data_IF_578196257662
#
_entry.id   IF_578196257662
#
_cell.length_a   1.000
_cell.length_b   1.000
_cell.length_c   1.000
_cell.angle_alpha   90.00
_cell.angle_beta   90.00
_cell.angle_gamma   90.00
#
_symmetry.space_group_name_H-M   'P 1'
#
loop_
_entity.id
_entity.type
_entity.pdbx_description
1 polymer ?
#
# COMPACT_ATOMS: atom_id res chain seq x y z
N UNK A 1 -1.49 5.96 33.33
CA UNK A 1 -0.23 6.52 32.93
C UNK A 1 0.09 7.77 33.37
N UNK A 2 1.12 8.63 33.64
CA UNK A 2 1.63 9.90 33.92
C UNK A 2 1.56 10.53 32.45
N UNK A 3 0.70 12.07 32.50
CA UNK A 3 0.77 12.63 31.93
C UNK A 3 1.64 13.92 31.52
N UNK A 4 2.02 14.15 30.44
CA UNK A 4 2.80 15.54 30.66
C UNK A 4 2.02 16.84 29.66
N UNK A 5 2.42 17.38 30.10
CA UNK A 5 1.56 19.29 29.69
C UNK A 5 2.80 19.70 28.80
N UNK A 6 2.35 19.57 27.24
CA UNK A 6 3.55 20.09 26.81
C UNK A 6 2.86 21.87 26.41
N UNK A 7 4.10 23.08 26.58
CA UNK A 7 4.13 24.12 26.27
C UNK A 7 3.11 24.06 25.31
N UNK A 8 1.95 25.11 24.99
CA UNK A 8 1.47 26.20 24.02
C UNK A 8 2.06 26.81 23.23
N UNK A 9 2.15 26.37 21.65
CA UNK A 9 2.63 27.62 21.13
C UNK A 9 1.39 27.55 19.85
N UNK A 10 2.60 28.63 19.12
CA UNK A 10 1.56 28.95 17.66
C UNK A 10 2.20 27.99 16.52
N UNK A 11 1.78 27.51 15.91
CA UNK A 11 2.46 26.49 14.36
C UNK A 11 2.54 27.40 13.30
N UNK A 12 3.32 27.87 12.75
CA UNK A 12 3.56 28.45 11.52
C UNK A 12 2.26 27.65 10.83
N UNK A 13 1.55 28.60 9.54
CA UNK A 13 0.93 28.24 8.28
C UNK A 13 1.79 28.66 7.10
N UNK A 14 2.76 27.47 6.89
CA UNK A 14 3.62 27.81 5.78
C UNK A 14 3.47 27.88 4.08
N UNK A 15 1.63 27.41 3.98
CA UNK A 15 1.30 27.47 2.73
C UNK A 15 0.12 27.74 3.16
N UNK A 16 -0.49 28.21 1.83
CA UNK A 16 -2.26 28.22 1.71
C UNK A 16 -2.28 28.12 0.29
N UNK A 17 -3.02 26.45 -0.23
CA UNK A 17 -2.99 25.55 -1.27
C UNK A 17 -4.79 25.61 -2.06
N UNK A 18 -4.76 25.08 -2.99
CA UNK A 18 -6.22 24.29 -2.96
C UNK A 18 -6.09 22.85 -2.67
N UNK A 19 -5.56 22.68 -2.57
CA UNK A 19 -5.36 20.85 -2.46
C UNK A 19 -4.57 20.39 -1.64
N UNK A 20 -4.30 19.75 0.14
CA UNK A 20 -3.17 18.79 0.45
C UNK A 20 -3.20 17.57 0.32
N UNK A 21 -2.45 17.04 -0.65
CA UNK A 21 -2.86 15.40 -0.45
C UNK A 21 -2.21 14.38 0.47
N UNK A 22 -2.31 13.80 1.80
CA UNK A 22 -1.41 13.53 3.13
C UNK A 22 -1.04 12.35 2.70
N UNK A 23 -0.04 11.59 2.25
CA UNK A 23 0.23 10.37 1.55
C UNK A 23 0.35 10.64 0.14
N UNK A 24 1.44 9.43 -0.01
CA UNK A 24 1.90 9.46 -1.29
C UNK A 24 2.15 8.08 -1.96
N UNK A 25 1.08 7.17 -1.68
CA UNK A 25 1.32 6.01 -1.96
C UNK A 25 -0.10 5.67 -3.46
N UNK A 26 -0.54 5.26 -4.15
CA UNK A 26 -0.50 4.83 -5.00
C UNK A 26 -1.87 5.41 -5.19
N UNK A 27 -3.10 5.80 -4.49
CA UNK A 27 -3.65 6.67 -4.28
C UNK A 27 -3.80 7.95 -4.31
N UNK A 28 -3.11 8.50 -3.00
CA UNK A 28 -2.44 9.73 -3.33
C UNK A 28 -1.29 10.51 -4.45
N UNK A 29 -0.86 9.51 -4.81
CA UNK A 29 0.24 9.99 -6.29
C UNK A 29 -1.38 10.26 -7.36
N UNK A 30 -2.16 9.68 -7.63
CA UNK A 30 -2.97 9.68 -8.52
C UNK A 30 -3.49 11.22 -8.45
N UNK A 31 -4.72 11.29 -7.23
CA UNK A 31 -4.76 12.70 -6.36
C UNK A 31 -4.43 13.31 -6.55
N UNK A 32 -3.23 13.74 -6.01
CA UNK A 32 -2.10 14.78 -6.96
C UNK A 32 -1.93 14.97 -8.14
N UNK A 33 -1.38 13.93 -8.96
CA UNK A 33 -1.05 14.73 -10.29
C UNK A 33 -2.54 14.85 -11.13
N UNK A 34 -3.58 14.16 -10.64
CA UNK A 34 -4.71 15.03 -10.71
C UNK A 34 -5.85 15.96 -10.92
N UNK A 35 -5.21 16.35 -9.91
CA UNK A 35 -5.36 17.78 -9.05
C UNK A 35 -4.73 18.76 -9.90
N UNK A 36 -3.36 18.94 -9.51
CA UNK A 36 -2.39 19.51 -10.22
C UNK A 36 -2.66 19.75 -12.05
N UNK A 37 -2.97 18.72 -12.44
CA UNK A 37 -3.25 18.61 -14.33
C UNK A 37 -4.62 19.44 -14.37
N UNK A 38 -5.44 20.17 -13.53
CA UNK A 38 -6.69 20.46 -13.71
C UNK A 38 -6.55 22.15 -13.25
N UNK A 39 -5.36 22.35 -12.64
CA UNK A 39 -4.60 23.61 -12.27
C UNK A 39 -5.15 24.03 -11.26
N UNK A 40 -5.19 22.94 -10.28
CA UNK A 40 -5.11 23.40 -8.64
C UNK A 40 -4.09 23.59 -8.18
N UNK A 41 -3.52 24.45 -7.54
CA UNK A 41 -2.23 24.62 -6.62
C UNK A 41 -1.99 22.96 -5.60
N UNK A 42 -1.47 22.28 -5.64
CA UNK A 42 -1.49 21.26 -5.03
C UNK A 42 0.02 20.85 -4.57
N UNK A 43 -0.41 20.54 -3.18
CA UNK A 43 0.94 19.48 -2.06
C UNK A 43 0.80 18.65 -1.99
N UNK A 44 1.54 17.84 -1.98
CA UNK A 44 1.45 16.16 -1.60
C UNK A 44 2.49 16.19 -0.67
N UNK A 45 2.47 15.76 0.65
CA UNK A 45 2.79 15.30 1.99
C UNK A 45 3.56 13.86 2.10
N UNK A 46 4.54 13.44 2.08
CA UNK A 46 4.69 11.79 2.44
C UNK A 46 5.50 11.98 3.50
N UNK A 47 5.72 10.66 4.49
CA UNK A 47 6.37 10.80 5.74
C UNK A 47 7.70 10.09 5.06
N UNK A 48 8.10 9.31 4.18
CA UNK A 48 9.60 8.33 3.47
C UNK A 48 10.13 9.19 2.54
N UNK A 49 11.63 8.88 2.09
CA UNK A 49 12.30 9.74 1.90
C UNK A 49 12.05 9.67 -0.41
N UNK A 50 10.87 8.75 -0.34
CA UNK A 50 10.24 8.72 -1.78
C UNK A 50 9.13 8.70 -2.03
N UNK A 51 8.51 9.21 -3.05
CA UNK A 51 6.91 8.72 -3.36
C UNK A 51 6.71 7.09 -3.89
N UNK A 52 5.42 6.96 -3.73
CA UNK A 52 5.01 5.97 -3.88
C UNK A 52 4.10 4.66 -2.96
N UNK A 53 4.61 5.09 -1.76
CA UNK A 53 4.13 4.51 -0.42
C UNK A 53 4.47 2.83 -0.46
N UNK A 54 3.05 2.44 -0.68
CA UNK A 54 4.15 0.82 -0.20
C UNK A 54 4.17 0.31 -2.01
N UNK A 55 4.07 0.92 -3.10
CA UNK A 55 4.71 0.61 -4.34
C UNK A 55 5.99 0.37 -3.89
N UNK A 56 6.62 1.60 -3.03
CA UNK A 56 8.63 2.11 -3.18
C UNK A 56 8.59 1.61 -1.65
N UNK A 57 8.25 2.57 -0.39
CA UNK A 57 8.77 2.08 0.47
C UNK A 57 8.64 0.94 1.39
N UNK A 58 7.08 0.39 0.73
CA UNK A 58 6.74 -1.01 1.29
C UNK A 58 7.47 -1.97 0.59
N UNK A 59 8.27 -1.58 -0.31
CA UNK A 59 8.81 -2.61 -1.37
C UNK A 59 7.71 -3.47 -2.20
N UNK A 60 6.44 -3.29 -2.32
CA UNK A 60 5.40 -4.08 -3.17
C UNK A 60 5.21 -3.93 -4.21
N UNK A 61 6.60 -4.59 -5.35
CA UNK A 61 6.83 -4.62 -6.36
C UNK A 61 5.39 -5.45 -7.23
N UNK A 62 4.57 -5.51 -7.39
CA UNK A 62 3.61 -6.24 -7.75
C UNK A 62 2.53 -5.27 -7.82
N UNK A 63 1.90 -5.19 -8.83
CA UNK A 63 0.44 -4.30 -9.76
C UNK A 63 -0.17 -5.18 -9.82
N UNK A 64 -1.60 -5.08 -9.65
CA UNK A 64 -2.59 -5.85 -9.44
C UNK A 64 -3.77 -5.43 -10.33
N UNK A 65 -4.71 -5.90 -11.20
CA UNK A 65 -5.77 -5.55 -11.98
C UNK A 65 -5.26 -3.96 -12.87
N UNK A 66 -4.17 -4.23 -13.58
CA UNK A 66 -3.44 -3.21 -13.76
C UNK A 66 -4.19 -3.63 -15.71
N UNK A 67 -4.74 -4.47 -16.25
CA UNK A 67 -5.00 -4.36 -17.48
C UNK A 67 -6.39 -3.52 -18.07
N UNK A 68 -6.15 -2.70 -19.17
CA UNK A 68 -7.01 -1.82 -20.00
C UNK A 68 -7.58 -0.96 -18.67
N UNK A 69 -6.84 -0.26 -17.48
CA UNK A 69 -7.32 0.42 -16.68
C UNK A 69 -6.45 1.87 -17.70
N UNK A 70 -7.23 2.64 -17.77
CA UNK A 70 -6.90 4.24 -18.78
C UNK A 70 -6.08 4.92 -17.45
N UNK A 71 -5.82 6.22 -18.04
CA UNK A 71 -5.54 7.74 -17.63
C UNK A 71 -4.34 7.63 -17.14
N UNK A 72 -3.89 7.77 -15.52
CA UNK A 72 -2.50 7.79 -15.13
C UNK A 72 -1.65 5.89 -14.26
N UNK A 73 -2.59 5.39 -14.43
CA UNK A 73 -2.50 3.87 -14.36
C UNK A 73 -1.87 3.38 -16.03
N UNK A 74 -2.41 3.48 -17.37
CA UNK A 74 -2.00 3.25 -18.48
C UNK A 74 -0.77 4.30 -18.57
N UNK A 75 -0.26 5.78 -18.21
CA UNK A 75 0.80 6.23 -18.13
C UNK A 75 1.95 6.01 -17.36
N UNK A 76 1.41 5.48 -15.98
CA UNK A 76 2.87 4.58 -15.15
C UNK A 76 2.62 3.18 -15.91
N UNK A 77 2.13 2.28 -16.03
CA UNK A 77 2.30 0.99 -16.79
C UNK A 77 3.71 1.53 -18.49
N UNK A 78 2.92 1.97 -18.99
CA UNK A 78 3.20 2.23 -20.66
C UNK A 78 4.97 2.86 -20.22
N UNK A 79 5.29 3.85 -19.34
CA UNK A 79 6.23 4.34 -18.75
C UNK A 79 7.54 3.21 -18.48
N UNK A 80 6.77 2.24 -17.63
CA UNK A 80 7.62 1.44 -17.27
C UNK A 80 8.30 0.29 -17.75
N UNK A 81 7.11 0.04 -18.93
CA UNK A 81 6.90 -0.67 -20.27
C UNK A 81 8.57 -0.14 -21.32
N UNK A 82 8.26 1.63 -21.51
CA UNK A 82 9.31 1.84 -21.98
C UNK A 82 10.72 1.91 -21.39
N UNK A 83 11.04 1.90 -20.18
CA UNK A 83 12.49 2.21 -19.66
C UNK A 83 12.78 0.35 -19.42
N UNK A 84 11.85 -0.36 -19.45
CA UNK A 84 12.40 -1.86 -19.42
C UNK A 84 12.48 -2.30 -17.89
N UNK A 85 11.66 -1.62 -17.35
CA UNK A 85 11.47 -1.75 -15.64
C UNK A 85 10.29 -2.28 -15.25
N UNK A 86 9.41 -3.20 -16.20
CA UNK A 86 8.31 -3.83 -15.79
C UNK A 86 8.70 -5.12 -16.10
N UNK A 87 7.92 -6.36 -15.16
CA UNK A 87 7.68 -7.74 -16.08
C UNK A 87 6.79 -8.38 -17.23
N UNK A 88 6.97 -7.88 -18.34
CA UNK A 88 5.82 -7.91 -19.19
C UNK A 88 5.35 -9.55 -19.25
N UNK A 89 5.40 -10.44 -18.86
CA UNK A 89 5.29 -11.75 -18.82
C UNK A 89 4.75 -12.57 -17.55
N UNK A 90 3.54 -12.25 -16.86
CA UNK A 90 2.66 -12.46 -15.98
C UNK A 90 1.62 -13.54 -17.01
N UNK A 91 1.58 -14.20 -16.72
CA UNK A 91 0.51 -15.69 -17.67
C UNK A 91 -0.82 -14.89 -17.91
N UNK A 92 -1.29 -13.93 -17.21
CA UNK A 92 -2.68 -13.16 -17.40
C UNK A 92 -2.77 -12.03 -17.90
N UNK A 93 -1.67 -11.43 -18.29
CA UNK A 93 -1.49 -10.26 -18.24
C UNK A 93 -1.86 -9.23 -17.65
N UNK A 94 -2.50 -9.32 -16.61
CA UNK A 94 -3.43 -8.47 -15.86
C UNK A 94 -2.87 -7.37 -14.69
N UNK A 95 -1.66 -8.19 -14.50
CA UNK A 95 -0.71 -7.54 -13.16
C UNK A 95 0.72 -7.90 -13.39
N UNK A 96 1.58 -7.15 -12.96
CA UNK A 96 3.29 -7.39 -13.54
C UNK A 96 3.79 -6.56 -12.14
N UNK A 97 5.08 -7.29 -11.85
CA UNK A 97 6.09 -6.70 -11.10
C UNK A 97 6.99 -5.33 -11.77
N UNK A 98 7.28 -4.58 -11.00
CA UNK A 98 8.21 -3.78 -11.83
C UNK A 98 9.41 -3.31 -10.90
N UNK A 99 10.48 -2.84 -11.43
CA UNK A 99 11.69 -1.95 -10.66
C UNK A 99 11.30 -0.89 -9.69
N UNK A 100 11.04 -0.81 -8.10
CA UNK A 100 11.19 0.02 -7.35
C UNK A 100 11.70 1.35 -7.41
N UNK A 101 12.81 1.40 -7.64
CA UNK A 101 14.09 2.68 -8.32
C UNK A 101 13.27 3.23 -9.18
N UNK A 102 13.08 2.45 -10.51
CA UNK A 102 12.67 2.55 -11.53
C UNK A 102 11.10 3.34 -11.40
N UNK A 103 10.60 2.86 -10.31
CA UNK A 103 9.13 3.33 -9.68
C UNK A 103 9.35 5.16 -9.67
N UNK A 104 9.84 5.19 -8.29
CA UNK A 104 10.25 6.25 -7.42
C UNK A 104 10.65 6.96 -8.12
N UNK A 105 11.72 6.93 -9.34
CA UNK A 105 12.24 8.32 -10.30
C UNK A 105 10.36 8.29 -11.58
N UNK A 106 10.17 7.36 -11.67
CA UNK A 106 8.93 7.65 -12.73
C UNK A 106 7.70 8.14 -11.68
N UNK A 107 7.45 8.45 -10.73
CA UNK A 107 6.51 8.79 -9.61
C UNK A 107 7.02 10.54 -9.59
N UNK A 108 7.99 10.96 -8.78
CA UNK A 108 9.02 11.56 -9.10
C UNK A 108 8.36 12.95 -10.13
N UNK A 109 9.28 12.16 -11.33
CA UNK A 109 8.94 13.13 -12.74
C UNK A 109 7.99 13.51 -13.23
N UNK A 110 6.60 12.20 -13.00
CA UNK A 110 5.33 12.50 -13.15
C UNK A 110 4.64 13.95 -12.32
N UNK A 111 5.16 14.00 -11.09
CA UNK A 111 4.95 14.68 -10.28
C UNK A 111 5.19 16.20 -10.44
N UNK A 112 6.75 16.02 -10.80
CA UNK A 112 7.38 17.31 -11.24
C UNK A 112 6.91 17.79 -12.34
N UNK A 113 6.69 17.30 -13.73
CA UNK A 113 6.16 17.49 -14.48
C UNK A 113 4.51 18.31 -14.82
N UNK A 114 3.74 17.40 -13.88
CA UNK A 114 2.44 18.01 -13.67
C UNK A 114 2.23 19.22 -12.92
N UNK A 115 3.22 19.79 -11.87
CA UNK A 115 3.64 20.79 -11.08
C UNK A 115 2.66 20.78 -10.14
N UNK A 116 3.00 19.25 -9.28
CA UNK A 116 3.08 18.94 -7.66
C UNK A 116 4.23 19.38 -6.75
N UNK A 117 3.97 20.37 -5.89
CA UNK A 117 4.86 20.41 -4.89
C UNK A 117 4.65 19.28 -3.88
N UNK A 118 6.06 18.81 -3.43
CA UNK A 118 6.43 17.41 -3.28
C UNK A 118 6.83 17.76 -1.54
N UNK A 119 6.54 17.17 -0.86
CA UNK A 119 7.35 17.13 0.95
C UNK A 119 7.66 15.76 1.34
N UNK A 120 8.82 15.49 1.36
CA UNK A 120 8.75 14.54 1.81
C UNK A 120 9.48 14.32 3.23
N UNK A 121 9.56 13.50 3.99
CA UNK A 121 10.09 13.44 5.11
C UNK A 121 9.08 14.07 6.20
N UNK A 122 7.72 14.38 6.02
CA UNK A 122 6.86 14.59 7.13
C UNK A 122 5.52 14.03 7.15
N UNK A 123 5.24 13.80 8.33
CA UNK A 123 4.22 13.11 8.95
C UNK A 123 2.99 13.66 9.33
N UNK A 124 1.89 13.84 8.98
CA UNK A 124 0.73 14.28 9.46
C UNK A 124 0.19 13.81 10.90
N UNK A 125 0.38 15.13 11.39
CA UNK A 125 -0.03 14.43 13.43
C UNK A 125 -1.40 15.64 14.28
N UNK A 126 -1.82 16.21 13.54
CA UNK A 126 -3.30 16.66 13.87
C UNK A 126 -3.36 17.26 12.38
N UNK A 127 -5.03 17.90 12.87
CA UNK A 127 -6.18 18.08 11.92
C UNK A 127 -7.07 19.18 12.62
N UNK A 128 -7.38 20.39 12.06
CA UNK A 128 -8.13 21.32 12.64
C UNK A 128 -9.55 21.49 11.76
N UNK A 129 -10.53 21.56 12.22
CA UNK A 129 -11.87 22.18 11.33
C UNK A 129 -12.21 23.77 12.09
N UNK A 130 -12.96 24.28 10.84
CA UNK A 130 -13.22 26.04 11.42
C UNK A 130 -14.54 25.33 11.72
N UNK A 131 -15.38 26.81 12.31
CA UNK A 131 -16.58 26.63 12.77
C UNK A 131 -17.90 25.97 11.83
N UNK A 132 -17.73 26.10 10.47
CA UNK A 132 -18.62 25.49 10.21
C UNK A 132 -18.28 23.84 9.59
N UNK A 133 -17.75 23.24 10.46
CA UNK A 133 -16.98 21.58 10.00
C UNK A 133 -16.40 21.41 8.80
N UNK A 134 -15.93 22.18 8.35
CA UNK A 134 -14.64 22.09 7.10
C UNK A 134 -13.73 22.08 7.56
N UNK A 135 -12.64 21.05 7.13
CA UNK A 135 -11.35 20.52 7.69
C UNK A 135 -10.21 21.83 6.89
N UNK A 136 -9.99 22.97 7.83
CA UNK A 136 -9.09 24.04 7.66
C UNK A 136 -7.87 23.96 7.33
N UNK A 137 -7.08 23.33 7.96
CA UNK A 137 -5.88 23.31 8.67
C UNK A 137 -5.09 21.59 8.63
N UNK A 138 -4.38 21.29 7.89
CA UNK A 138 -3.43 19.75 8.94
C UNK A 138 -2.09 20.09 9.12
N UNK A 139 -1.48 19.57 10.30
CA UNK A 139 -0.43 20.22 10.94
C UNK A 139 0.13 19.01 10.62
N UNK A 140 1.43 19.06 10.37
CA UNK A 140 2.92 18.29 10.31
C UNK A 140 3.97 18.04 11.65
N UNK A 141 4.82 17.08 11.06
CA UNK A 141 6.24 17.52 11.87
C UNK A 141 7.37 16.81 10.51
N UNK A 142 7.91 17.58 10.78
CA UNK A 142 9.20 17.10 9.87
C UNK A 142 10.82 17.63 10.64
N UNK A 143 11.45 17.50 10.29
CA UNK A 143 13.36 17.88 10.86
C UNK A 143 12.85 19.38 10.56
N UNK A 144 11.79 20.05 10.21
CA UNK A 144 12.06 21.41 10.38
C UNK A 144 11.07 21.97 11.35
N UNK A 145 10.68 21.41 12.40
CA UNK A 145 9.70 21.42 13.19
C UNK A 145 8.41 20.86 12.60
N UNK A 146 7.26 21.72 13.80
CA UNK A 146 5.95 21.75 13.51
C UNK A 146 5.48 22.49 12.62
N UNK A 147 4.70 22.09 11.33
CA UNK A 147 4.20 23.47 10.53
C UNK A 147 2.58 22.88 10.23
N UNK A 148 2.18 24.10 9.64
CA UNK A 148 0.38 24.07 9.51
C UNK A 148 0.51 24.27 8.08
N UNK A 149 -0.93 23.70 7.50
CA UNK A 149 -0.96 23.78 5.97
C UNK A 149 -2.50 23.99 5.98
N UNK A 150 -2.71 25.15 5.31
CA UNK A 150 -4.33 25.75 5.07
C UNK A 150 -4.29 24.91 3.57
N UNK A 151 -5.31 24.29 3.32
CA UNK A 151 -6.11 24.26 2.24
C UNK A 151 -7.54 24.61 1.58
N UNK A 152 -8.66 24.40 0.60
CA UNK A 152 -9.74 24.44 0.22
C UNK A 152 -10.13 22.80 0.59
N UNK A 153 -9.28 21.78 -0.16
CA UNK A 153 -9.74 20.41 -0.18
C UNK A 153 -8.72 19.28 0.30
N UNK A 154 -8.54 18.79 1.04
CA UNK A 154 -7.66 17.62 1.58
C UNK A 154 -8.26 16.23 1.52
N UNK A 155 -6.88 15.37 0.93
CA UNK A 155 -7.39 14.25 0.56
C UNK A 155 -6.48 13.16 1.74
N UNK A 156 -6.98 12.51 2.19
CA UNK A 156 -6.29 11.11 2.98
C UNK A 156 -6.17 10.23 2.45
N UNK A 157 -4.58 9.94 1.99
CA UNK A 157 -4.07 9.07 1.46
C UNK A 157 -2.98 8.66 2.07
N UNK A 158 -2.86 8.88 3.46
CA UNK A 158 -1.93 7.96 4.32
C UNK A 158 -1.54 6.58 4.63
N UNK A 159 -2.94 5.76 3.80
CA UNK A 159 -2.23 4.58 4.13
C UNK A 159 -2.94 3.74 5.12
N UNK A 160 -3.32 4.49 6.23
CA UNK A 160 -3.82 3.97 7.78
C UNK A 160 -4.82 4.84 7.90
N UNK A 161 -5.34 5.60 7.37
CA UNK A 161 -6.72 6.63 7.59
C UNK A 161 -6.64 7.36 8.55
N UNK A 162 -5.70 8.56 8.50
CA UNK A 162 -4.49 9.13 9.93
C UNK A 162 -5.28 10.16 9.49
N UNK A 163 -5.17 10.82 8.56
CA UNK A 163 -6.11 11.90 8.24
C UNK A 163 -7.40 12.17 8.94
N UNK A 164 -8.04 11.67 8.26
CA UNK A 164 -9.64 11.37 8.86
C UNK A 164 -10.03 11.05 10.42
N UNK A 165 -8.89 10.39 10.83
CA UNK A 165 -9.26 9.62 11.91
C UNK A 165 -8.75 11.25 12.70
N UNK A 166 -6.98 11.82 13.17
CA UNK A 166 -7.10 12.94 13.17
C UNK A 166 -8.28 14.09 12.95
N UNK A 167 -8.81 14.21 12.38
CA UNK A 167 -10.05 15.27 11.47
C UNK A 167 -10.68 14.78 12.33
N UNK A 168 -11.47 13.58 12.65
CA UNK A 168 -12.02 13.49 14.31
C UNK A 168 -13.45 12.49 13.34
N UNK A 169 -13.68 11.93 11.97
CA UNK A 169 -14.19 10.83 11.39
C UNK A 169 -14.52 9.98 12.01
N UNK A 170 -15.58 9.40 11.84
CA UNK A 170 -16.37 7.94 12.08
C UNK A 170 -15.31 6.84 10.95
N UNK A 171 -14.72 5.45 11.77
CA UNK A 171 -13.75 4.75 10.72
C UNK A 171 -14.41 3.36 11.49
N UNK A 172 -14.59 2.09 11.02
CA UNK A 172 -14.14 1.11 11.35
C UNK A 172 -12.78 0.47 11.43
N UNK A 173 -12.49 -0.29 11.70
CA UNK A 173 -11.00 -1.38 11.47
C UNK A 173 -10.99 -2.41 12.40
N UNK A 174 -10.67 -3.63 11.29
CA UNK A 174 -10.92 -5.29 11.68
C UNK A 174 -12.02 -5.77 11.35
N UNK A 175 -12.19 -6.85 11.58
CA UNK A 175 -13.95 -7.64 11.28
C UNK A 175 -14.60 -6.78 12.27
N UNK A 176 -16.00 -6.93 11.55
CA UNK A 176 -17.22 -6.29 12.74
C UNK A 176 -17.45 -7.21 13.76
N UNK A 177 -16.95 -8.36 13.70
CA UNK A 177 -17.64 -9.60 14.71
C UNK A 177 -16.67 -9.84 15.72
N UNK A 178 -15.27 -9.34 15.46
CA UNK A 178 -14.54 -9.51 16.68
C UNK A 178 -13.19 -8.44 16.28
N UNK A 179 -12.80 -7.54 16.00
CA UNK A 179 -11.93 -6.33 15.68
C UNK A 179 -10.69 -7.28 14.96
N UNK A 180 -10.85 -8.13 14.41
CA UNK A 180 -9.40 -8.80 14.03
C UNK A 180 -9.30 -8.20 12.64
N UNK A 181 -7.88 -7.70 12.96
CA UNK A 181 -7.30 -7.20 11.28
C UNK A 181 -6.23 -8.15 10.63
N UNK A 182 -6.03 -8.02 9.17
CA UNK A 182 -5.73 -8.38 8.35
C UNK A 182 -3.80 -8.48 8.72
N UNK A 183 -3.21 -9.88 8.71
CA UNK A 183 -1.92 -10.14 9.05
C UNK A 183 -1.02 -8.98 8.09
N UNK A 184 0.03 -8.18 8.63
CA UNK A 184 1.07 -7.18 8.22
C UNK A 184 2.05 -8.50 6.97
N UNK A 185 2.66 -7.91 6.19
CA UNK A 185 3.72 -8.16 5.50
C UNK A 185 5.25 -7.74 4.79
N UNK A 186 6.25 -8.00 5.18
CA UNK A 186 7.25 -7.67 5.14
C UNK A 186 8.19 -7.70 3.59
N UNK A 187 8.10 -7.52 2.36
CA UNK A 187 8.30 -7.59 1.28
C UNK A 187 9.96 -7.91 0.92
N UNK A 188 10.74 -8.79 0.61
CA UNK A 188 12.00 -9.18 0.24
C UNK A 188 12.34 -8.70 -0.83
N UNK A 189 13.29 -7.94 -1.65
CA UNK A 189 14.21 -8.14 -3.17
C UNK A 189 14.91 -9.09 -2.73
N UNK A 190 15.42 -10.15 -3.80
CA UNK A 190 16.27 -11.33 -3.49
C UNK A 190 17.04 -11.61 -5.06
N UNK A 191 17.91 -11.95 -5.21
CA UNK A 191 18.66 -12.06 -5.88
C UNK A 191 19.69 -13.59 -5.39
N UNK A 192 20.91 -13.61 -7.06
CA UNK A 192 21.59 -14.98 -6.94
C UNK A 192 21.49 -15.96 -7.40
N UNK A 193 20.15 -15.93 -7.98
CA UNK A 193 19.39 -16.91 -8.74
C UNK A 193 18.88 -16.52 -9.89
N UNK A 194 18.53 -17.68 -11.37
CA UNK A 194 18.40 -17.24 -12.73
C UNK A 194 16.76 -17.71 -12.30
N UNK A 195 15.66 -16.57 -13.51
CA UNK A 195 14.46 -16.98 -13.56
C UNK A 195 14.36 -18.18 -14.29
N UNK A 196 15.29 -18.38 -14.89
CA UNK A 196 14.90 -20.11 -16.29
C UNK A 196 14.78 -21.37 -15.02
N UNK A 197 16.23 -21.21 -14.12
CA UNK A 197 16.23 -21.52 -13.09
C UNK A 197 15.23 -22.08 -11.64
N UNK A 198 14.39 -21.05 -11.61
CA UNK A 198 13.64 -20.96 -10.39
C UNK A 198 12.01 -20.76 -11.18
N UNK A 199 11.54 -20.71 -12.47
CA UNK A 199 10.32 -20.60 -13.01
C UNK A 199 9.26 -21.22 -12.53
N UNK A 200 9.71 -22.72 -12.08
CA UNK A 200 8.12 -22.79 -11.12
C UNK A 200 7.74 -23.02 -9.95
N UNK A 201 8.91 -22.04 -9.17
CA UNK A 201 8.85 -20.86 -7.91
C UNK A 201 8.19 -19.70 -8.18
N UNK A 202 8.08 -19.45 -9.65
CA UNK A 202 7.28 -18.17 -9.72
C UNK A 202 6.41 -17.72 -10.02
N UNK A 203 5.37 -17.18 -9.36
CA UNK A 203 3.76 -16.98 -10.04
C UNK A 203 2.78 -15.86 -9.77
N UNK A 204 3.58 -15.19 -8.62
CA UNK A 204 3.13 -14.22 -8.39
C UNK A 204 0.83 -14.16 -7.83
N UNK A 205 -0.11 -14.03 -9.06
CA UNK A 205 -1.07 -14.79 -8.15
C UNK A 205 -1.48 -15.97 -8.44
N UNK A 206 -0.88 -17.48 -8.77
CA UNK A 206 -0.91 -18.85 -9.69
C UNK A 206 -0.45 -19.34 -8.00
N UNK A 207 -1.61 -20.47 -7.89
CA UNK A 207 -1.83 -21.49 -6.30
C UNK A 207 -0.35 -22.39 -6.73
N UNK A 208 0.01 -22.80 -7.46
CA UNK A 208 1.09 -23.88 -7.95
C UNK A 208 2.35 -23.57 -7.49
N UNK A 209 2.62 -22.94 -8.21
CA UNK A 209 4.18 -21.86 -7.60
C UNK A 209 3.88 -21.73 -5.99
N UNK A 210 3.13 -21.60 -5.55
CA UNK A 210 3.40 -21.00 -4.07
C UNK A 210 3.39 -22.21 -3.49
N UNK A 211 2.66 -23.40 -3.70
CA UNK A 211 2.50 -24.41 -2.87
C UNK A 211 4.04 -25.14 -3.23
N UNK A 212 4.73 -24.95 -3.94
CA UNK A 212 5.99 -25.79 -4.76
C UNK A 212 7.60 -24.91 -3.69
N UNK A 213 7.08 -23.80 -3.30
CA UNK A 213 7.73 -22.95 -2.68
C UNK A 213 7.59 -22.71 -1.14
N UNK A 214 6.30 -23.37 -0.89
CA UNK A 214 6.20 -23.62 0.52
C UNK A 214 6.94 -24.80 0.92
N UNK A 215 6.15 -26.23 -0.09
CA UNK A 215 7.03 -26.91 0.34
C UNK A 215 9.14 -27.46 0.28
N UNK A 216 8.86 -26.02 -0.72
CA UNK A 216 10.65 -25.84 -0.77
C UNK A 216 11.03 -25.46 0.45
N UNK A 217 10.52 -24.18 1.37
CA UNK A 217 10.71 -23.71 2.63
C UNK A 217 10.82 -24.65 3.75
N UNK A 218 9.75 -25.51 3.52
CA UNK A 218 9.34 -26.89 4.37
C UNK A 218 10.83 -28.04 4.43
N UNK A 219 10.97 -28.06 2.84
CA UNK A 219 12.37 -29.17 2.91
C UNK A 219 13.52 -28.63 3.48
N UNK A 220 14.24 -26.91 3.39
CA UNK A 220 14.82 -26.54 3.89
C UNK A 220 14.84 -26.37 5.15
N UNK A 221 13.92 -26.87 6.20
CA UNK A 221 13.50 -27.03 7.64
C UNK A 221 12.99 -26.10 8.32
N UNK A 222 12.51 -24.89 7.39
CA UNK A 222 11.63 -23.70 8.20
C UNK A 222 10.47 -23.32 7.46
N UNK A 223 9.22 -23.92 7.67
CA UNK A 223 8.18 -23.36 7.48
C UNK A 223 7.89 -21.55 7.53
N UNK A 224 7.10 -21.10 6.53
CA UNK A 224 6.79 -19.72 6.16
C UNK A 224 5.37 -19.54 7.12
N UNK A 225 5.79 -18.40 7.98
CA UNK A 225 4.38 -18.33 8.40
C UNK A 225 3.29 -18.26 7.74
N UNK A 226 3.08 -17.23 6.51
CA UNK A 226 2.17 -17.05 5.28
C UNK A 226 2.49 -18.63 4.48
N UNK A 227 1.23 -18.78 4.43
CA UNK A 227 0.77 -19.70 3.30
C UNK A 227 0.38 -20.16 2.33
N UNK A 228 0.98 -18.84 1.56
CA UNK A 228 1.13 -18.48 0.20
C UNK A 228 2.22 -17.70 -0.35
N UNK A 229 3.06 -18.37 0.18
CA UNK A 229 4.39 -17.71 0.03
C UNK A 229 5.11 -17.19 -1.53
N UNK A 230 5.49 -16.45 -1.91
CA UNK A 230 5.01 -15.59 -3.33
C UNK A 230 6.26 -15.58 -3.78
N UNK A 231 7.32 -15.70 -5.10
CA UNK A 231 8.12 -14.70 -5.50
C UNK A 231 7.50 -13.92 -7.20
N UNK A 232 7.67 -13.04 -6.68
CA UNK A 232 7.12 -11.93 -7.47
C UNK A 232 8.85 -11.80 -9.35
N UNK A 233 8.72 -12.44 -10.03
CA UNK A 233 10.25 -11.51 -11.37
C UNK A 233 10.08 -10.59 -11.56
N UNK A 234 11.11 -9.27 -11.24
CA UNK A 234 11.38 -7.80 -11.68
C UNK A 234 11.77 -7.87 -12.55
N UNK A 235 13.40 -8.65 -12.36
CA UNK A 235 13.84 -9.02 -13.34
C UNK A 235 14.26 -10.43 -13.84
N UNK A 236 15.62 -10.70 -14.59
CA UNK A 236 16.42 -11.97 -15.02
C UNK A 236 16.65 -12.99 -13.57
N UNK A 237 17.11 -11.49 -12.81
CA UNK A 237 18.21 -12.22 -11.47
C UNK A 237 17.56 -11.31 -10.10
N UNK A 238 16.96 -10.85 -10.47
CA UNK A 238 16.06 -9.72 -9.04
C UNK A 238 14.77 -10.31 -9.15
N UNK A 239 14.33 -10.85 -8.01
CA UNK A 239 12.77 -10.87 -7.10
C UNK A 239 12.44 -10.46 -6.24
N UNK A 240 11.15 -10.47 -6.02
CA UNK A 240 10.43 -9.77 -5.00
C UNK A 240 10.11 -10.33 -4.26
N UNK A 241 9.75 -10.85 -2.87
CA UNK A 241 9.17 -12.33 -2.24
C UNK A 241 8.47 -11.80 -1.12
N UNK A 242 7.33 -12.66 -0.78
CA UNK A 242 6.22 -11.81 0.34
C UNK A 242 6.18 -13.58 1.02
N UNK A 243 6.74 -13.93 2.24
CA UNK A 243 6.66 -15.25 2.49
C UNK A 243 6.48 -14.88 4.34
N UNK A 244 6.30 -13.83 4.39
CA UNK A 244 5.29 -13.83 6.01
C UNK A 244 4.61 -12.89 6.53
N UNK A 245 4.15 -13.39 7.65
CA UNK A 245 2.26 -13.06 8.07
C UNK A 245 2.48 -12.44 9.71
N UNK A 246 2.13 -11.09 9.68
CA UNK A 246 2.40 -10.85 11.51
C UNK A 246 0.88 -10.72 11.51
N UNK A 247 0.52 -11.37 12.49
CA UNK A 247 -0.97 -11.31 13.03
C UNK A 247 -1.55 -10.69 14.15
N UNK A 248 -2.33 -10.18 13.87
CA UNK A 248 -3.46 -9.22 15.17
C UNK A 248 -2.18 -8.02 15.38
N UNK A 249 -1.98 -7.16 14.57
CA UNK A 249 -1.13 -6.39 14.62
C UNK A 249 -1.87 -4.83 13.83
N UNK A 250 -2.41 -4.12 14.75
CA UNK A 250 -2.97 -2.91 14.32
C UNK A 250 -2.26 -1.62 13.82
N UNK A 251 -2.95 -0.91 12.89
CA UNK A 251 -1.83 0.02 12.28
C UNK A 251 -1.79 0.89 13.34
N UNK A 252 -2.34 1.36 14.38
CA UNK A 252 -2.42 2.65 15.25
C UNK A 252 -1.87 2.31 16.39
N UNK A 253 -0.88 1.15 16.29
CA UNK A 253 -0.01 1.06 17.67
C UNK A 253 1.77 0.59 16.92
N UNK A 254 2.49 1.76 17.40
CA UNK A 254 3.62 1.69 16.85
C UNK A 254 4.53 1.26 17.68
N UNK A 255 4.09 0.40 18.61
CA UNK A 255 4.92 -0.48 19.83
C UNK A 255 4.64 -2.24 18.93
N UNK A 256 3.55 -2.76 19.25
CA UNK A 256 3.51 -3.60 17.67
C UNK A 256 3.80 -3.72 16.64
N UNK A 257 3.74 -2.66 15.63
CA UNK A 257 4.26 -2.64 14.34
C UNK A 257 5.71 -2.26 14.48
N UNK A 258 6.40 -1.86 15.50
CA UNK A 258 7.81 -2.23 15.71
C UNK A 258 8.37 -3.66 15.72
N UNK A 259 7.69 -4.33 16.66
CA UNK A 259 7.62 -5.90 16.98
C UNK A 259 7.47 -6.82 15.80
N UNK A 260 6.29 -6.03 15.05
CA UNK A 260 6.08 -7.18 13.96
C UNK A 260 6.88 -7.06 12.80
N UNK A 261 7.69 -5.74 12.74
CA UNK A 261 8.84 -5.62 11.42
C UNK A 261 9.87 -6.03 12.19
N UNK A 262 10.39 -6.24 13.04
CA UNK A 262 11.86 -7.01 13.44
C UNK A 262 11.60 -8.64 13.42
N UNK A 263 10.38 -9.07 13.70
CA UNK A 263 9.90 -10.25 13.60
C UNK A 263 10.06 -10.24 12.07
N UNK A 264 8.68 -10.23 11.39
CA UNK A 264 9.34 -10.05 9.97
C UNK A 264 10.48 -10.41 9.26
N UNK A 265 11.36 -9.29 9.71
CA UNK A 265 13.08 -9.63 9.14
C UNK A 265 13.67 -10.55 9.90
N UNK A 266 13.47 -10.71 10.92
CA UNK A 266 14.09 -12.15 10.98
C UNK A 266 13.72 -13.56 10.44
N UNK A 267 12.55 -13.73 10.13
CA UNK A 267 11.85 -14.86 9.75
C UNK A 267 12.22 -14.98 8.00
N UNK A 268 11.97 -13.83 7.38
CA UNK A 268 12.54 -13.54 6.08
C UNK A 268 13.93 -14.13 5.70
N UNK A 269 14.83 -13.06 6.31
CA UNK A 269 16.31 -13.73 6.60
C UNK A 269 16.79 -15.07 7.03
N UNK A 270 15.68 -15.76 7.79
CA UNK A 270 15.68 -17.34 8.29
C UNK A 270 15.36 -17.69 7.18
N UNK A 271 14.58 -17.96 6.28
CA UNK A 271 13.84 -18.46 5.23
C UNK A 271 14.92 -18.13 4.18
N UNK A 272 15.36 -17.62 3.48
CA UNK A 272 16.35 -16.94 2.17
C UNK A 272 17.69 -17.96 3.03
N UNK A 273 18.25 -17.78 4.24
CA UNK A 273 19.43 -18.61 4.43
C UNK A 273 19.28 -20.59 4.66
N UNK A 274 18.05 -20.71 4.53
CA UNK A 274 17.18 -22.30 5.09
C UNK A 274 17.30 -22.48 3.14
N UNK A 275 16.80 -21.73 2.58
CA UNK A 275 17.04 -22.25 1.50
C UNK A 275 18.15 -22.00 0.37
N UNK A 276 19.02 -21.07 0.91
CA UNK A 276 20.59 -21.20 0.39
C UNK A 276 21.28 -22.26 1.15
N UNK A 277 20.92 -22.35 2.22
CA UNK A 277 21.27 -24.29 2.68
C UNK A 277 21.31 -25.59 2.08
N UNK A 278 20.03 -25.36 0.66
CA UNK A 278 19.62 -26.83 -0.07
C UNK A 278 20.93 -26.29 -1.01
N UNK A 279 21.51 -25.43 -1.26
CA UNK A 279 22.95 -25.96 -2.35
C UNK A 279 21.81 -25.33 -3.40
N UNK A 280 22.59 -26.45 -4.60
CA UNK A 280 21.78 -26.32 -6.28
C UNK A 280 21.31 -24.83 -7.08
N UNK A 281 20.26 -24.65 -6.92
CA UNK A 281 19.52 -23.72 -7.52
C UNK A 281 19.51 -22.21 -6.48
N UNK A 282 19.20 -22.29 -5.52
CA UNK A 282 20.27 -21.87 -3.98
C UNK A 282 20.76 -20.96 -3.60
N UNK A 283 22.07 -22.09 -4.34
CA UNK A 283 23.50 -21.75 -3.16
C UNK A 283 24.13 -20.32 -3.37
N UNK A 284 23.48 -19.53 -4.28
CA UNK A 284 24.01 -18.22 -4.43
C UNK A 284 22.89 -16.97 -4.18
N UNK A 285 21.35 -17.65 -3.69
CA UNK A 285 20.60 -16.70 -2.91
C UNK A 285 21.14 -15.85 -1.94
N UNK A 286 20.58 -14.07 -2.25
CA UNK A 286 20.88 -13.38 -1.04
C UNK A 286 19.46 -12.37 -1.53
N UNK A 287 19.32 -11.58 -0.20
CA UNK A 287 18.74 -10.76 0.18
C UNK A 287 19.72 -8.95 -0.14
N UNK A 288 18.86 -8.89 -1.07
CA UNK A 288 19.45 -7.47 -1.43
C UNK A 288 18.59 -6.28 -0.78
N UNK A 289 17.54 -6.45 -0.37
CA UNK A 289 16.89 -5.32 0.71
C UNK A 289 15.78 -6.32 1.13
N UNK A 290 14.57 -5.28 2.83
CA UNK A 290 13.49 -5.82 2.99
C UNK A 290 12.70 -4.42 2.62
N UNK A 291 11.63 -3.94 2.60
CA UNK A 291 10.63 -2.98 2.91
C UNK A 291 10.58 -2.23 3.93
N UNK A 292 11.37 -0.87 3.64
CA UNK A 292 10.96 0.41 4.94
C UNK A 292 10.47 0.32 5.64
N UNK A 293 9.52 0.43 4.82
CA UNK A 293 7.60 -0.08 5.51
C UNK A 293 7.00 -1.59 5.67
N UNK A 294 6.85 -1.95 6.78
CA UNK A 294 6.22 -3.42 7.05
C UNK A 294 4.95 -2.75 6.47
N UNK A 295 3.92 -4.04 4.86
CA UNK A 295 2.90 -3.85 4.55
C UNK A 295 1.71 -3.70 5.49
N UNK A 296 1.32 -2.58 5.81
CA UNK A 296 -0.18 -2.76 6.83
C UNK A 296 -1.01 -3.25 5.81
N UNK A 297 -2.07 -3.93 5.40
CA UNK A 297 -3.10 -4.31 5.24
C UNK A 297 -4.88 -3.86 5.53
N UNK A 298 -4.53 -3.44 6.81
CA UNK A 298 -5.82 -2.80 6.85
C UNK A 298 -5.74 -1.77 8.10
N UNK A 299 -6.02 -0.71 7.55
CA UNK A 299 -5.89 0.49 8.58
C UNK A 299 -7.23 0.71 9.09
N UNK A 300 -7.65 2.44 9.28
CA UNK A 300 -9.18 2.47 9.43
C UNK A 300 -9.61 3.19 8.37
N UNK A 301 -10.72 2.23 8.11
CA UNK A 301 -11.58 2.94 6.60
C UNK A 301 -12.62 3.57 7.20
N UNK A 302 -12.15 5.09 6.72
CA UNK A 302 -13.03 6.22 7.27
C UNK A 302 -14.43 6.12 6.61
N UNK A 303 -15.31 6.41 7.00
CA UNK A 303 -16.79 6.52 7.20
C UNK A 303 -17.12 7.52 5.52
N UNK A 304 -17.18 6.97 4.23
CA UNK A 304 -17.80 7.99 3.51
C UNK A 304 -19.53 8.19 3.11
N UNK A 305 -19.51 8.88 2.34
CA UNK A 305 -20.85 8.99 2.31
C UNK A 305 -21.66 7.71 1.50
N UNK A 306 -20.84 6.63 1.16
CA UNK A 306 -21.29 5.43 0.23
C UNK A 306 -20.26 4.74 0.87
N UNK A 307 -20.45 3.18 1.34
CA UNK A 307 -20.04 2.05 1.20
C UNK A 307 -19.85 1.18 0.80
N UNK A 308 -18.83 0.81 -0.29
CA UNK A 308 -18.53 -0.42 -1.06
C UNK A 308 -18.87 -1.27 -0.64
N UNK A 309 -19.64 -2.18 -1.03
CA UNK A 309 -20.42 -3.43 0.23
C UNK A 309 -19.58 -4.65 -0.32
N UNK A 310 -19.57 -5.87 0.42
CA UNK A 310 -19.40 -7.68 -0.74
C UNK A 310 -20.59 -7.36 -0.91
N UNK A 311 -21.78 -7.20 -1.14
CA UNK A 311 -23.41 -7.19 -2.29
C UNK A 311 -22.85 -6.57 -3.47
N UNK A 312 -22.60 -5.31 -3.33
CA UNK A 312 -21.84 -4.47 -4.32
C UNK A 312 -21.11 -5.40 -5.27
N UNK A 313 -20.15 -5.87 -4.68
CA UNK A 313 -19.33 -6.78 -5.72
C UNK A 313 -19.50 -8.02 -6.11
N UNK A 314 -20.63 -8.75 -5.60
CA UNK A 314 -21.40 -9.86 -6.01
C UNK A 314 -22.25 -9.72 -6.75
N UNK A 315 -22.95 -8.41 -7.21
CA UNK A 315 -23.97 -7.89 -8.15
C UNK A 315 -23.64 -6.92 -9.13
N UNK A 316 -21.62 -6.46 -8.96
CA UNK A 316 -21.30 -6.28 -10.20
C UNK A 316 -21.68 -4.44 -10.02
N UNK A 317 -21.93 -3.67 -9.18
CA UNK A 317 -22.73 -2.48 -9.26
C UNK A 317 -22.19 -1.40 -9.57
N UNK A 318 -23.12 -0.71 -11.05
CA UNK A 318 -22.49 0.25 -11.63
C UNK A 318 -23.41 1.56 -10.82
N UNK A 319 -22.07 2.70 -11.28
CA UNK A 319 -22.52 4.21 -10.36
C UNK A 319 -22.61 5.19 -11.30
N UNK A 320 -23.16 6.33 -11.61
CA UNK A 320 -23.02 7.53 -12.10
C UNK A 320 -22.13 8.04 -12.18
N UNK A 321 -21.77 8.11 -10.67
CA UNK A 321 -20.56 9.23 -10.57
C UNK A 321 -19.01 7.94 -10.04
N UNK A 322 -19.22 7.42 -10.82
CA UNK A 322 -18.40 6.04 -10.69
C UNK A 322 -16.53 6.50 -11.31
N UNK A 323 -15.57 6.26 -10.30
CA UNK A 323 -14.58 6.95 -10.35
C UNK A 323 -13.15 6.13 -11.00
N UNK A 324 -13.57 4.60 -10.41
CA UNK A 324 -12.85 3.38 -10.58
C UNK A 324 -13.54 2.41 -11.23
N UNK A 325 -13.23 1.75 -11.85
CA UNK A 325 -13.98 0.49 -12.34
C UNK A 325 -12.83 -0.50 -12.28
N UNK A 326 -13.24 -2.00 -11.26
CA UNK A 326 -12.21 -2.60 -10.47
C UNK A 326 -12.78 -3.95 -11.05
N UNK A 327 -11.76 -4.95 -11.19
CA UNK A 327 -11.97 -6.37 -12.11
C UNK A 327 -11.68 -7.11 -10.99
N UNK A 328 -10.98 -7.20 -10.18
CA UNK A 328 -10.04 -7.54 -8.94
C UNK A 328 -11.45 -7.95 -7.84
N UNK A 329 -10.91 -9.61 -7.19
CA UNK A 329 -11.92 -9.85 -6.30
C UNK A 329 -11.82 -9.08 -5.35
N UNK A 330 -12.44 -9.83 -3.84
CA UNK A 330 -11.90 -9.48 -2.32
C UNK A 330 -10.74 -10.32 -2.23
N UNK A 331 -10.04 -9.70 -1.86
CA UNK A 331 -8.54 -10.19 -0.60
C UNK A 331 -8.49 -10.13 0.22
N UNK A 332 -9.16 -11.51 0.88
CA UNK A 332 -9.18 -11.02 2.42
C UNK A 332 -8.13 -12.41 2.84
N UNK A 333 -7.33 -11.97 3.61
CA UNK A 333 -6.25 -12.94 4.07
C UNK A 333 -6.71 -13.31 5.66
N UNK A 334 -6.74 -14.70 5.67
CA UNK A 334 -7.30 -15.51 7.30
C UNK A 334 -6.36 -14.67 8.38
N UNK A 335 -7.34 -14.21 9.62
CA UNK A 335 -6.91 -13.47 10.41
C UNK A 335 -6.03 -14.83 11.46
N UNK A 336 -6.48 -15.77 11.22
CA UNK A 336 -5.90 -17.19 12.28
C UNK A 336 -4.85 -18.02 11.95
N UNK A 337 -3.29 -18.27 12.13
CA UNK A 337 -2.19 -18.54 11.44
C UNK A 337 -3.12 -19.73 11.87
N UNK A 338 -3.76 -20.70 12.25
CA UNK A 338 -4.20 -22.41 11.74
C UNK A 338 -5.05 -22.42 11.09
N UNK A 339 -5.65 -21.62 10.50
CA UNK A 339 -6.82 -21.71 9.41
C UNK A 339 -6.13 -21.28 8.27
N UNK A 340 -4.69 -21.53 8.04
CA UNK A 340 -4.23 -21.20 6.49
C UNK A 340 -4.68 -21.93 5.07
N UNK A 341 -5.84 -22.28 5.14
CA UNK A 341 -6.79 -22.96 4.46
C UNK A 341 -7.88 -21.89 3.52
N UNK A 342 -6.97 -20.81 2.86
CA UNK A 342 -7.55 -19.95 1.79
C UNK A 342 -7.99 -18.51 2.16
N UNK A 343 -7.96 -17.44 1.19
CA UNK A 343 -8.97 -16.81 1.12
C UNK A 343 -10.33 -17.20 1.47
N UNK A 344 -10.81 -16.77 2.64
CA UNK A 344 -12.49 -17.01 2.36
C UNK A 344 -13.66 -17.25 1.46
N UNK A 345 -13.49 -18.26 1.23
CA UNK A 345 -14.09 -17.83 -0.15
C UNK A 345 -15.53 -17.87 -0.15
N UNK A 346 -15.81 -16.97 0.41
CA UNK A 346 -17.31 -16.15 0.63
C UNK A 346 -17.85 -17.08 -1.04
N UNK A 347 -18.92 -17.77 -1.07
CA UNK A 347 -19.63 -18.53 -2.07
C UNK A 347 -19.59 -17.53 -3.40
N UNK A 348 -19.22 -16.57 -3.54
CA UNK A 348 -19.64 -15.24 -4.40
C UNK A 348 -18.49 -14.72 -4.98
N UNK A 349 -18.18 -15.27 -6.52
CA UNK A 349 -17.49 -14.82 -7.37
C UNK A 349 -17.35 -13.35 -7.47
N UNK A 350 -16.71 -12.51 -7.14
CA UNK A 350 -16.68 -11.04 -7.36
C UNK A 350 -17.04 -10.70 -8.92
N UNK A 351 -18.08 -9.98 -9.35
CA UNK A 351 -18.20 -9.68 -10.71
C UNK A 351 -17.36 -8.20 -10.88
N UNK A 352 -17.05 -7.82 -12.05
CA UNK A 352 -16.59 -6.19 -12.09
C UNK A 352 -17.37 -5.19 -11.60
N UNK A 353 -17.05 -4.19 -11.27
CA UNK A 353 -17.88 -3.46 -9.86
C UNK A 353 -17.13 -1.70 -10.31
N UNK A 354 -18.06 -0.72 -9.82
CA UNK A 354 -16.97 0.24 -9.59
C UNK A 354 -17.13 0.66 -8.42
N UNK A 355 -16.61 1.70 -8.00
CA UNK A 355 -16.03 2.77 -6.80
C UNK A 355 -16.45 4.12 -6.78
N UNK A 356 -17.79 4.36 -6.41
CA UNK A 356 -18.27 5.69 -7.10
C UNK A 356 -17.63 6.93 -5.77
N UNK A 357 -16.99 8.73 -6.56
CA UNK A 357 -16.47 9.10 -6.27
C UNK A 357 -16.74 9.32 -4.58
N UNK A 358 -18.52 9.39 -4.05
CA UNK A 358 -18.74 9.56 -2.90
C UNK A 358 -18.73 9.04 -1.88
N UNK A 359 -18.01 7.54 -2.28
CA UNK A 359 -17.64 6.23 -1.56
C UNK A 359 -15.97 7.40 -0.58
N UNK A 360 -15.62 8.52 -1.49
CA UNK A 360 -14.08 9.05 -1.28
C UNK A 360 -14.29 10.30 -0.75
N UNK A 361 -15.94 10.59 -0.39
CA UNK A 361 -15.84 11.77 0.43
C UNK A 361 -16.18 11.19 1.70
N UNK A 362 -15.18 11.93 2.59
CA UNK A 362 -15.69 11.79 4.39
C UNK A 362 -17.09 12.37 4.78
N UNK A 363 -18.01 11.22 5.15
CA UNK A 363 -19.33 11.41 5.85
C UNK A 363 -19.22 13.11 7.19
N UNK A 364 -18.01 13.16 7.41
CA UNK A 364 -18.28 13.54 8.74
C UNK A 364 -17.79 14.99 9.00
N UNK A 365 -17.19 15.35 7.71
CA UNK A 365 -15.96 16.21 7.57
C UNK A 365 -16.29 16.69 6.05
N UNK A 366 -16.75 17.99 5.99
CA UNK A 366 -16.73 18.63 4.79
C UNK A 366 -15.03 19.17 4.51
N UNK A 367 -14.91 18.83 3.10
CA UNK A 367 -13.53 19.37 2.38
C UNK A 367 -12.61 18.20 2.65
N UNK A 368 -12.93 16.79 2.78
CA UNK A 368 -11.80 15.52 3.28
C UNK A 368 -12.59 14.36 2.39
N UNK A 369 -11.67 14.09 1.64
CA UNK A 369 -11.76 12.87 0.69
C UNK A 369 -10.76 11.78 1.45
#
# INVERSE_FOLDING_TARGET
MSTFHESERDVPVVEDTDVVVCGSGPAGICAAIAAARTGAKTRLIEVHGCLGGVWTAGALSWVIDSAGKPGIMEEITGELERRGARATRVPDGKNYAYDVEAMKLLLEEMCVEAGVDVRLHTRVVAAARDAENHLSVVVTESKSGREAWAAKVFVDATGDGDLGALAGCGFDMGSPENGAVQPMSLMAWITGVQFDEIESFVGGSMSEPKKRLYAEMERAGVPPSYAGPTIFRVRDDLFAMMANHQYGVYANDAEAITKATIEARTEVHTLVRALRSLGGIWKDLQIVATGAQIGVREGRRIHGHYEVSAEDLRDGVRHEDAICYVTFGIDVHSTNPDKTKGVEAKPHRSQPYDIPLRALIAKDVDGLL
#
